data_IF_599567908078
#
_entry.id   IF_599567908078
#
_cell.length_a   1.000
_cell.length_b   1.000
_cell.length_c   1.000
_cell.angle_alpha   90.00
_cell.angle_beta   90.00
_cell.angle_gamma   90.00
#
_symmetry.space_group_name_H-M   'P 1'
#
loop_
_entity.id
_entity.type
_entity.pdbx_description
1 polymer ?
#
# COMPACT_ATOMS: atom_id res chain seq x y z
N UNK A 1 -10.74 -16.47 17.89
CA UNK A 1 -9.87 -16.91 16.78
C UNK A 1 -9.42 -15.52 16.67
N UNK A 2 -7.89 -15.67 16.44
CA UNK A 2 -6.54 -14.67 16.03
C UNK A 2 -6.69 -14.42 14.78
N UNK A 3 -6.59 -12.92 14.55
CA UNK A 3 -6.73 -13.03 13.01
C UNK A 3 -4.83 -13.76 11.89
N UNK A 4 -5.29 -13.62 11.11
CA UNK A 4 -4.05 -14.29 10.37
C UNK A 4 -2.71 -13.12 10.39
N UNK A 5 -1.81 -13.70 10.33
CA UNK A 5 -0.43 -12.29 10.56
C UNK A 5 -0.40 -11.16 9.61
N UNK A 6 -1.36 -11.24 8.67
CA UNK A 6 -1.21 -10.61 7.49
C UNK A 6 -2.51 -10.47 6.08
N UNK A 7 -3.31 -9.91 6.90
CA UNK A 7 -4.48 -9.70 6.37
C UNK A 7 -4.59 -10.79 4.81
N UNK A 8 -5.76 -11.24 5.09
CA UNK A 8 -6.99 -12.12 4.13
C UNK A 8 -7.45 -11.18 2.51
N UNK A 9 -6.25 -9.93 2.41
CA UNK A 9 -6.73 -9.23 1.08
C UNK A 9 -5.49 -8.87 0.80
N UNK A 10 -4.34 -8.74 0.03
CA UNK A 10 -2.98 -7.78 -0.51
C UNK A 10 -3.31 -8.17 -1.87
N UNK A 11 -2.84 -6.92 -2.32
CA UNK A 11 -2.47 -6.31 -3.95
C UNK A 11 -1.71 -5.26 -4.39
N UNK A 12 -1.16 -5.47 -5.41
CA UNK A 12 -0.25 -4.27 -6.17
C UNK A 12 -0.55 -3.73 -7.31
N UNK A 13 -0.77 -3.09 -7.42
CA UNK A 13 -1.08 -2.87 -9.28
C UNK A 13 -0.09 -1.39 -9.27
N UNK A 14 0.38 -1.28 -10.68
CA UNK A 14 1.36 -0.23 -11.32
C UNK A 14 -0.05 0.47 -12.40
N UNK A 15 -0.12 1.97 -12.29
CA UNK A 15 -0.97 2.68 -12.80
C UNK A 15 0.45 3.71 -13.62
N UNK A 16 -0.31 3.43 -14.76
CA UNK A 16 0.77 4.83 -15.91
C UNK A 16 -0.28 5.58 -16.24
N UNK A 17 0.07 7.19 -15.75
CA UNK A 17 -0.74 8.07 -16.02
C UNK A 17 -0.04 9.10 -16.59
N UNK A 18 -1.12 10.13 -16.84
CA UNK A 18 -0.38 11.63 -18.18
C UNK A 18 -0.88 12.72 -16.96
N UNK A 19 -0.07 13.07 -16.70
CA UNK A 19 -0.27 14.70 -16.15
C UNK A 19 0.85 15.61 -16.54
N UNK A 20 0.11 16.69 -16.70
CA UNK A 20 0.58 18.09 -17.61
C UNK A 20 1.54 17.57 -18.79
N UNK A 21 1.03 16.74 -19.90
CA UNK A 21 2.06 15.66 -20.81
C UNK A 21 3.37 15.13 -20.52
N UNK A 22 3.47 14.69 -19.20
CA UNK A 22 4.47 14.12 -18.81
C UNK A 22 3.52 12.83 -18.37
N UNK A 23 4.29 11.64 -18.55
CA UNK A 23 4.38 10.21 -18.29
C UNK A 23 4.83 9.92 -16.93
N UNK A 24 3.91 8.92 -15.93
CA UNK A 24 4.52 9.01 -14.69
C UNK A 24 3.91 7.50 -14.10
N UNK A 25 4.53 6.76 -13.77
CA UNK A 25 4.23 5.31 -13.15
C UNK A 25 4.45 5.40 -11.76
N UNK A 26 3.06 5.19 -11.13
CA UNK A 26 3.07 5.40 -9.37
C UNK A 26 2.28 3.34 -9.63
N UNK A 27 3.16 3.11 -7.99
CA UNK A 27 2.26 1.59 -7.63
C UNK A 27 1.20 2.28 -6.26
N UNK A 28 0.66 1.51 -6.46
CA UNK A 28 -0.27 1.36 -5.30
C UNK A 28 -0.37 -0.33 -4.39
N UNK A 29 -0.25 0.16 -3.11
CA UNK A 29 -0.49 -1.13 -2.65
C UNK A 29 -1.68 -1.15 -1.61
N UNK A 30 -2.43 -2.27 -1.70
CA UNK A 30 -3.55 -2.44 -0.46
C UNK A 30 -3.09 -3.53 0.45
N UNK A 31 -3.11 -3.11 1.58
CA UNK A 31 -2.84 -4.32 2.66
C UNK A 31 -4.50 -4.40 3.71
N UNK A 32 -5.04 -4.79 4.05
CA UNK A 32 -6.26 -5.33 5.17
C UNK A 32 -5.51 -5.78 6.35
N UNK A 33 -5.25 -4.56 7.48
CA UNK A 33 -5.17 -5.13 8.96
C UNK A 33 -6.71 -5.38 10.02
N UNK A 34 -6.89 -6.09 10.12
CA UNK A 34 -8.11 -6.51 10.84
C UNK A 34 -8.98 -5.59 10.42
N UNK A 35 -9.61 -4.22 10.76
CA UNK A 35 -10.68 -3.70 10.72
C UNK A 35 -10.28 -2.89 9.42
N UNK A 36 -8.98 -2.35 9.45
CA UNK A 36 -8.22 -0.98 8.87
C UNK A 36 -7.88 -1.12 7.04
N UNK A 37 -8.19 -0.71 6.32
CA UNK A 37 -7.22 -0.64 5.11
C UNK A 37 -6.15 0.26 4.89
N UNK A 38 -4.98 0.05 4.60
CA UNK A 38 -4.09 0.72 4.54
C UNK A 38 -3.67 0.51 2.90
N UNK A 39 -3.92 1.50 1.91
CA UNK A 39 -3.19 2.04 0.21
C UNK A 39 -2.15 2.77 0.96
N UNK A 40 -1.21 2.40 0.05
CA UNK A 40 0.28 2.98 -0.34
C UNK A 40 0.38 3.25 -1.95
N UNK A 41 0.21 4.57 -2.35
CA UNK A 41 0.50 5.33 -3.21
C UNK A 41 1.66 5.99 -3.63
N UNK A 42 2.60 5.90 -4.75
CA UNK A 42 3.65 6.99 -5.19
C UNK A 42 4.44 6.13 -6.25
N UNK A 43 5.94 6.50 -6.21
CA UNK A 43 6.53 5.87 -6.87
C UNK A 43 6.97 4.64 -6.59
N UNK A 44 7.64 3.58 -7.83
CA UNK A 44 7.17 2.49 -7.23
C UNK A 44 8.27 1.65 -5.86
N UNK A 45 9.66 2.70 -6.53
CA UNK A 45 10.97 1.77 -5.27
C UNK A 45 10.55 2.72 -4.06
N UNK A 46 9.86 3.61 -4.16
CA UNK A 46 9.37 4.56 -2.79
C UNK A 46 8.11 3.58 -1.88
N UNK A 47 7.10 3.16 -2.91
CA UNK A 47 5.97 1.90 -2.30
C UNK A 47 7.17 0.91 -1.01
N UNK A 48 7.29 0.49 -2.35
CA UNK A 48 8.45 -0.78 -2.06
C UNK A 48 9.28 -0.74 -0.29
N UNK A 49 10.04 0.46 -0.11
CA UNK A 49 10.91 0.50 0.72
C UNK A 49 9.89 0.92 2.19
N UNK A 50 8.39 1.35 2.02
CA UNK A 50 8.25 2.40 3.01
C UNK A 50 6.64 1.42 3.41
N UNK A 51 5.93 0.09 2.93
CA UNK A 51 5.09 -0.06 2.88
C UNK A 51 5.24 -1.02 4.31
N UNK A 52 6.05 -1.87 5.07
CA UNK A 52 6.20 -2.02 6.30
C UNK A 52 6.15 -1.08 7.43
N UNK A 53 6.83 -0.08 6.88
CA UNK A 53 7.05 1.14 7.71
C UNK A 53 5.29 1.99 7.73
N UNK A 54 4.76 2.01 6.94
CA UNK A 54 3.23 2.02 7.34
C UNK A 54 1.92 1.24 7.68
N UNK A 55 2.23 0.07 7.27
CA UNK A 55 1.93 -0.87 7.51
C UNK A 55 1.91 -0.99 9.56
N UNK A 56 3.30 -1.05 10.07
CA UNK A 56 3.70 -1.31 11.66
C UNK A 56 3.00 0.20 12.48
N UNK A 57 2.67 1.56 11.04
CA UNK A 57 1.98 2.66 12.13
C UNK A 57 0.61 2.43 11.87
N UNK A 58 0.29 1.66 11.10
CA UNK A 58 -1.79 1.38 11.32
C UNK A 58 -1.74 0.42 12.20
N UNK A 59 -1.06 -0.45 12.28
CA UNK A 59 -1.21 -1.51 13.35
C UNK A 59 -0.52 -0.76 14.79
N UNK A 60 -0.19 0.32 15.17
CA UNK A 60 0.22 1.13 16.25
C UNK A 60 -1.00 2.16 17.13
N UNK A 61 -1.59 2.09 15.77
CA UNK A 61 -3.10 3.17 16.05
C UNK A 61 -4.55 2.46 16.05
N UNK A 62 -4.67 0.79 16.04
CA UNK A 62 -6.01 0.39 15.56
C UNK A 62 -6.26 -0.26 17.22
#
# INVERSE_FOLDING_TARGET
MAAPDLGDEQWSQLLTHLVGGQRSVVKQTAVRVGNVLVIVSGLPGLVDANLEKALAKAEAVS
#
